data_IF_377071171328
#
_entry.id   IF_377071171328
#
_cell.length_a   1.000
_cell.length_b   1.000
_cell.length_c   1.000
_cell.angle_alpha   90.00
_cell.angle_beta   90.00
_cell.angle_gamma   90.00
#
_symmetry.space_group_name_H-M   'P 1'
#
loop_
_entity.id
_entity.type
_entity.pdbx_description
1 polymer ?
#
# COMPACT_ATOMS: atom_id res chain seq x y z
N UNK A 1 -16.29 19.09 -35.21
CA UNK A 1 -15.54 18.31 -35.18
C UNK A 1 -14.82 17.63 -33.76
N UNK A 2 -16.29 16.52 -33.14
CA UNK A 2 -15.99 16.32 -31.53
C UNK A 2 -14.61 15.19 -31.70
N UNK A 3 -13.37 15.61 -30.87
CA UNK A 3 -12.45 14.81 -30.83
C UNK A 3 -12.79 14.03 -29.94
N UNK A 4 -13.45 12.63 -30.05
CA UNK A 4 -14.31 11.76 -29.06
C UNK A 4 -13.34 10.59 -29.31
N UNK A 5 -12.45 10.35 -29.95
CA UNK A 5 -11.67 8.98 -30.39
C UNK A 5 -10.29 8.64 -29.90
N UNK A 6 -9.45 9.65 -29.17
CA UNK A 6 -8.51 10.39 -28.98
C UNK A 6 -7.99 9.95 -27.52
N UNK A 7 -8.74 9.36 -27.20
CA UNK A 7 -8.49 8.80 -25.51
C UNK A 7 -8.49 7.04 -25.11
N UNK A 8 -8.85 6.39 -26.28
CA UNK A 8 -8.91 4.63 -26.13
C UNK A 8 -7.38 4.21 -25.99
N UNK A 9 -7.08 4.22 -24.91
CA UNK A 9 -5.38 4.06 -24.47
C UNK A 9 -4.59 4.65 -23.44
N UNK A 10 -4.72 6.21 -23.31
CA UNK A 10 -3.87 6.80 -22.82
C UNK A 10 -3.91 6.07 -21.03
N UNK A 11 -4.62 5.14 -20.55
CA UNK A 11 -5.24 4.56 -18.90
C UNK A 11 -3.47 3.67 -19.26
N UNK A 12 -3.03 3.13 -20.59
CA UNK A 12 -1.51 2.31 -19.99
C UNK A 12 -0.18 3.07 -20.27
N UNK A 13 -0.55 4.35 -20.24
CA UNK A 13 0.53 5.28 -19.68
C UNK A 13 0.86 5.39 -18.59
N UNK A 14 -0.33 5.18 -17.74
CA UNK A 14 -0.61 5.78 -16.54
C UNK A 14 -0.63 4.31 -15.66
N UNK A 15 -0.41 3.10 -16.08
CA UNK A 15 -0.43 1.94 -15.52
C UNK A 15 0.64 2.13 -14.61
N UNK A 16 1.79 2.19 -14.92
CA UNK A 16 2.88 1.93 -14.01
C UNK A 16 3.07 2.46 -12.79
N UNK A 17 1.84 4.09 -12.60
CA UNK A 17 2.12 5.09 -12.01
C UNK A 17 0.66 4.60 -11.21
N UNK A 18 0.05 4.31 -11.66
CA UNK A 18 -1.70 3.08 -10.53
C UNK A 18 -0.93 1.81 -9.87
N UNK A 19 0.12 1.22 -10.55
CA UNK A 19 0.68 0.02 -9.95
C UNK A 19 1.53 0.59 -8.84
N UNK A 20 2.35 1.55 -8.88
CA UNK A 20 3.36 1.95 -8.03
C UNK A 20 2.47 2.70 -6.67
N UNK A 21 1.35 3.05 -6.98
CA UNK A 21 0.60 3.79 -5.87
C UNK A 21 0.11 2.76 -5.00
N UNK A 22 -0.52 1.82 -5.65
CA UNK A 22 -1.36 0.98 -5.07
C UNK A 22 -0.11 -0.07 -4.34
N UNK A 23 1.41 -0.25 -4.71
CA UNK A 23 1.94 -0.99 -3.96
C UNK A 23 2.60 -0.21 -2.78
N UNK A 24 2.71 0.61 -2.68
CA UNK A 24 3.13 1.70 -1.49
C UNK A 24 1.90 2.98 -0.89
N UNK A 25 0.82 2.62 -1.31
CA UNK A 25 0.07 3.38 -0.61
C UNK A 25 -0.81 2.34 0.71
N UNK A 26 -0.27 2.79 2.00
CA UNK A 26 -1.34 1.44 2.93
C UNK A 26 -2.92 1.13 2.13
N UNK A 27 -2.79 -0.14 2.91
CA UNK A 27 -4.13 -0.10 2.49
C UNK A 27 -4.86 -0.31 3.94
N UNK A 28 -6.63 0.06 3.60
CA UNK A 28 -7.09 0.65 4.57
C UNK A 28 -7.65 -0.87 5.39
N UNK A 29 -7.28 -1.85 4.87
CA UNK A 29 -7.72 -3.47 5.30
C UNK A 29 -6.84 -3.66 6.71
N UNK A 30 -5.39 -3.50 6.09
CA UNK A 30 -4.38 -3.88 6.98
C UNK A 30 -3.24 -2.69 7.35
N UNK A 31 -3.47 -1.51 7.12
CA UNK A 31 -2.76 -0.05 7.60
C UNK A 31 -1.58 0.06 6.98
N UNK A 32 -0.77 -1.16 6.68
CA UNK A 32 0.54 -1.25 5.92
C UNK A 32 0.02 -1.79 4.53
N UNK A 33 1.67 -1.03 3.70
CA UNK A 33 1.77 -0.77 2.30
C UNK A 33 1.91 -2.71 1.70
N UNK A 34 1.30 -2.94 0.25
CA UNK A 34 1.47 -4.62 0.25
C UNK A 34 3.08 -4.30 -0.17
N UNK A 35 3.81 -3.46 -0.73
CA UNK A 35 5.44 -3.58 -0.82
C UNK A 35 5.89 -3.92 0.94
N UNK A 36 5.82 -3.51 1.86
CA UNK A 36 6.26 -3.92 3.05
C UNK A 36 5.80 -4.85 3.86
N UNK A 37 4.88 -5.56 3.29
CA UNK A 37 4.68 -7.19 3.49
C UNK A 37 5.37 -7.80 2.94
N UNK A 38 5.91 -7.56 1.83
CA UNK A 38 6.24 -8.74 0.93
C UNK A 38 7.91 -8.32 1.14
N UNK A 39 8.44 -7.37 0.89
CA UNK A 39 9.57 -7.23 1.34
C UNK A 39 10.11 -6.85 3.11
N UNK A 40 9.40 -6.38 3.63
CA UNK A 40 9.56 -6.41 5.18
C UNK A 40 9.93 -4.75 5.41
N UNK A 41 9.72 -3.66 4.22
CA UNK A 41 10.42 -2.41 4.94
C UNK A 41 9.28 -1.70 3.18
N UNK A 42 9.46 -0.40 4.05
CA UNK A 42 8.49 0.73 2.89
C UNK A 42 9.79 1.28 2.17
N UNK A 43 9.14 1.21 0.73
CA UNK A 43 9.69 1.43 -0.48
C UNK A 43 10.40 2.84 -0.80
N UNK A 44 11.25 2.83 -1.12
CA UNK A 44 11.67 5.05 -1.57
C UNK A 44 10.86 5.35 -2.98
N UNK A 45 10.48 6.50 -2.42
CA UNK A 45 8.73 6.25 -3.26
C UNK A 45 10.25 7.67 -4.43
N UNK A 46 9.66 7.10 -5.66
CA UNK A 46 10.21 8.34 -6.72
C UNK A 46 10.54 9.47 -6.52
N UNK A 47 8.90 9.97 -6.35
CA UNK A 47 9.23 11.40 -5.37
C UNK A 47 10.07 11.93 -4.40
N UNK A 48 10.44 10.84 -3.63
CA UNK A 48 11.68 10.93 -2.57
C UNK A 48 13.29 11.22 -2.84
N UNK A 49 13.09 10.19 -4.38
CA UNK A 49 14.63 10.48 -5.41
C UNK A 49 14.36 11.72 -6.04
N UNK A 50 13.18 12.38 -6.61
CA UNK A 50 13.16 13.96 -7.22
C UNK A 50 13.82 15.08 -6.50
N UNK A 51 12.94 14.71 -5.03
CA UNK A 51 12.82 15.87 -3.93
C UNK A 51 13.84 15.06 -2.64
N UNK A 52 14.69 15.10 -2.48
CA UNK A 52 15.60 14.72 -1.56
C UNK A 52 15.10 14.67 -0.34
N UNK A 53 14.30 13.72 0.37
CA UNK A 53 13.76 13.84 1.81
C UNK A 53 14.94 13.21 3.14
N UNK A 54 14.04 13.67 4.06
CA UNK A 54 15.46 12.83 5.23
C UNK A 54 15.80 11.65 5.48
N UNK A 55 14.70 10.83 4.78
CA UNK A 55 15.64 9.45 4.41
C UNK A 55 16.77 9.14 3.65
N UNK A 56 17.08 10.00 2.52
CA UNK A 56 17.90 10.73 1.42
C UNK A 56 19.04 11.17 2.01
N UNK A 57 18.85 12.52 2.36
CA UNK A 57 19.62 13.25 3.32
C UNK A 57 20.83 12.91 4.49
N UNK A 58 20.18 11.88 5.27
CA UNK A 58 20.63 11.42 6.17
C UNK A 58 21.20 9.75 6.15
N UNK A 59 21.21 9.20 4.77
CA UNK A 59 21.56 7.99 4.09
C UNK A 59 23.14 7.72 4.64
N UNK A 60 23.00 7.06 5.90
CA UNK A 60 24.87 6.11 6.01
C UNK A 60 24.37 4.94 5.80
N UNK A 61 25.01 4.12 4.76
CA UNK A 61 25.47 2.64 4.05
C UNK A 61 25.19 2.07 5.48
N UNK A 62 26.04 1.49 6.37
CA UNK A 62 26.48 0.89 7.55
C UNK A 62 25.44 1.27 8.29
N UNK A 63 24.67 1.99 8.82
CA UNK A 63 23.60 2.39 9.41
C UNK A 63 22.20 1.95 9.11
N UNK A 64 22.15 2.34 7.49
CA UNK A 64 20.90 1.36 6.83
C UNK A 64 20.80 0.35 6.64
N UNK A 65 21.96 -0.53 7.10
CA UNK A 65 22.74 -1.78 6.48
C UNK A 65 22.18 -2.34 8.12
N UNK A 66 22.57 -1.98 9.03
CA UNK A 66 22.01 -2.27 10.31
C UNK A 66 20.61 -2.53 10.92
N UNK A 67 19.71 -0.83 10.49
CA UNK A 67 18.47 -0.83 10.41
C UNK A 67 17.51 -1.85 9.46
N UNK A 68 18.00 -2.21 8.33
CA UNK A 68 17.36 -3.21 7.76
C UNK A 68 17.43 -4.30 8.15
N UNK A 69 18.74 -4.72 8.83
CA UNK A 69 18.50 -6.18 9.29
C UNK A 69 18.06 -6.03 10.62
N UNK A 70 17.82 -4.77 11.64
CA UNK A 70 16.43 -4.85 12.54
C UNK A 70 14.99 -5.25 12.05
N UNK A 71 14.90 -3.97 10.95
CA UNK A 71 13.41 -4.44 10.32
C UNK A 71 12.78 -5.60 9.96
N UNK A 72 14.49 -6.85 10.03
CA UNK A 72 13.96 -8.16 9.60
C UNK A 72 13.58 -9.17 10.54
N UNK A 73 13.58 -8.75 11.69
CA UNK A 73 13.56 -9.26 12.94
C UNK A 73 11.66 -9.40 12.82
N UNK A 74 10.80 -8.01 12.58
CA UNK A 74 9.97 -7.70 13.13
C UNK A 74 8.84 -7.75 11.60
N UNK A 75 9.52 -8.52 10.72
CA UNK A 75 8.70 -8.48 9.39
C UNK A 75 7.75 -9.28 9.67
N UNK A 76 7.85 -10.99 10.61
CA UNK A 76 6.50 -11.61 10.85
C UNK A 76 5.67 -11.00 11.40
N UNK A 77 5.92 -10.35 12.70
CA UNK A 77 5.24 -8.95 13.74
C UNK A 77 4.39 -8.64 13.05
N UNK A 78 4.96 -7.91 11.47
CA UNK A 78 4.16 -6.39 11.00
C UNK A 78 3.29 -7.72 10.26
N UNK A 79 4.09 -8.52 9.49
CA UNK A 79 2.46 -9.74 8.84
C UNK A 79 1.24 -9.91 9.62
N UNK A 80 1.84 -10.79 10.77
CA UNK A 80 0.59 -11.31 12.05
C UNK A 80 -0.51 -9.74 12.33
N UNK A 81 0.15 -8.57 12.43
CA UNK A 81 -0.27 -7.33 12.72
C UNK A 81 -1.51 -7.21 11.54
N UNK A 82 -0.87 -7.12 10.70
CA UNK A 82 -1.29 -6.80 9.33
C UNK A 82 -3.03 -7.80 9.23
N UNK A 83 -2.76 -9.13 9.20
CA UNK A 83 -3.42 -10.28 9.30
C UNK A 83 -4.69 -9.87 10.20
N UNK A 84 -4.25 -9.59 11.46
CA UNK A 84 -5.24 -9.83 12.37
C UNK A 84 -6.51 -8.42 11.63
N UNK A 85 -5.63 -7.06 11.60
CA UNK A 85 -6.48 -6.08 10.86
C UNK A 85 -7.48 -6.14 10.00
N UNK A 86 -6.65 -7.23 8.87
CA UNK A 86 -7.67 -7.81 8.15
C UNK A 86 -8.98 -8.46 8.09
N UNK A 87 -9.07 -9.57 9.31
CA UNK A 87 -9.62 -10.41 9.18
C UNK A 87 -10.69 -9.13 10.17
N UNK A 88 -10.39 -8.56 10.92
CA UNK A 88 -11.18 -7.30 11.83
C UNK A 88 -12.11 -6.89 10.78
N UNK A 89 -11.64 -6.21 9.41
CA UNK A 89 -11.91 -5.26 8.62
C UNK A 89 -12.69 -5.95 7.97
N UNK A 90 -12.91 -7.70 7.70
CA UNK A 90 -13.90 -8.34 6.74
C UNK A 90 -15.30 -8.71 7.56
N UNK A 91 -14.58 -8.82 9.17
CA UNK A 91 -15.99 -8.91 10.09
C UNK A 91 -16.80 -7.76 10.28
N UNK A 92 -16.03 -6.92 10.21
CA UNK A 92 -16.88 -5.37 10.35
C UNK A 92 -17.81 -5.21 8.58
N UNK A 93 -16.88 -5.54 7.47
CA UNK A 93 -17.82 -5.30 6.24
C UNK A 93 -18.96 -6.44 6.17
N UNK A 94 -19.00 -7.30 6.36
CA UNK A 94 -19.56 -8.73 6.42
C UNK A 94 -20.74 -8.11 7.33
N UNK A 95 -20.56 -7.61 8.53
CA UNK A 95 -21.81 -7.37 9.55
C UNK A 95 -22.71 -5.99 9.13
N UNK A 96 -21.71 -5.20 8.44
CA UNK A 96 -22.32 -3.81 7.56
C UNK A 96 -23.16 -4.37 6.90
N UNK A 97 -22.47 -5.30 5.67
CA UNK A 97 -23.01 -5.54 4.47
C UNK A 97 -24.52 -6.23 5.11
N UNK A 98 -24.66 -7.36 5.54
CA UNK A 98 -25.69 -8.48 6.14
C UNK A 98 -26.83 -7.50 6.50
N UNK A 99 -26.27 -6.25 7.18
CA UNK A 99 -26.85 -5.38 8.15
C UNK A 99 -27.96 -4.86 7.17
N UNK A 100 -27.27 -4.09 5.93
CA UNK A 100 -28.46 -3.53 5.03
C UNK A 100 -28.83 -4.30 4.54
N UNK A 101 -28.66 -5.62 3.70
CA UNK A 101 -29.56 -6.59 3.21
C UNK A 101 -30.56 -7.03 3.94
N UNK A 102 -30.86 -7.08 5.22
CA UNK A 102 -31.83 -7.47 5.90
C UNK A 102 -32.83 -6.71 6.12
N UNK A 103 -32.39 -5.08 5.62
CA UNK A 103 -33.36 -3.68 6.09
C UNK A 103 -33.92 -3.97 4.78
N UNK A 104 -33.34 -4.41 3.42
CA UNK A 104 -33.56 -4.69 2.13
C UNK A 104 -35.10 -5.44 1.70
N UNK A 105 -34.77 -6.54 2.46
CA UNK A 105 -35.56 -7.47 2.53
C UNK A 105 -37.14 -7.42 3.43
N UNK A 106 -37.49 -6.54 3.84
CA UNK A 106 -38.37 -6.58 4.74
C UNK A 106 -39.33 -4.89 3.90
#
# INVERSE_FOLDING_TARGET
MIQSESKKGAWIDELPVVMWSLRTTPSHATGETPFSLVYGSEAVLPAEVSLPTFRQLGFHEKENDQRMREQLNFVDELRDQALYRMHKYKHLMTRTYNRRVKKQAV
#
